data_IF_920726666770
#
_entry.id   IF_920726666770
#
_cell.length_a   1.000
_cell.length_b   1.000
_cell.length_c   1.000
_cell.angle_alpha   90.00
_cell.angle_beta   90.00
_cell.angle_gamma   90.00
#
_symmetry.space_group_name_H-M   'P 1'
#
loop_
_entity.id
_entity.type
_entity.pdbx_description
1 polymer ?
#
# COMPACT_ATOMS: atom_id res chain seq x y z
N UNK A 1 -22.37 6.17 -2.82
CA UNK A 1 -22.26 6.53 -0.88
C UNK A 1 -20.60 7.15 -0.74
N UNK A 2 -20.85 8.17 0.66
CA UNK A 2 -19.62 8.34 1.14
C UNK A 2 -18.75 7.26 1.26
N UNK A 3 -17.39 7.60 0.92
CA UNK A 3 -16.10 6.68 1.77
C UNK A 3 -16.22 7.30 2.58
N UNK A 4 -15.82 5.91 3.53
CA UNK A 4 -15.15 5.46 5.03
C UNK A 4 -14.06 5.36 4.84
N UNK A 5 -13.58 6.00 5.98
CA UNK A 5 -12.06 6.31 6.74
C UNK A 5 -12.15 6.17 8.11
N UNK A 6 -11.42 4.80 8.94
CA UNK A 6 -10.89 5.02 10.30
C UNK A 6 -9.75 5.59 10.32
N UNK A 7 -9.91 6.57 11.19
CA UNK A 7 -8.75 7.36 12.24
C UNK A 7 -8.27 6.64 13.14
N UNK A 8 -6.90 6.04 13.28
CA UNK A 8 -6.50 5.38 14.38
C UNK A 8 -5.37 6.52 14.92
N UNK A 9 -5.35 7.15 16.09
CA UNK A 9 -4.74 7.77 16.87
C UNK A 9 -4.82 8.29 18.00
N UNK A 10 -3.99 7.84 19.58
CA UNK A 10 -3.97 8.36 20.93
C UNK A 10 -4.25 9.73 20.68
N UNK A 11 -4.04 11.07 20.12
CA UNK A 11 -4.16 11.89 20.37
C UNK A 11 -5.52 12.43 20.44
N UNK A 12 -6.59 12.44 20.99
CA UNK A 12 -7.98 12.66 21.35
C UNK A 12 -8.57 13.59 20.36
N UNK A 13 -7.70 15.04 20.23
CA UNK A 13 -7.71 16.55 19.62
C UNK A 13 -7.33 16.36 18.36
N UNK A 14 -6.47 15.43 17.59
CA UNK A 14 -6.46 15.25 16.32
C UNK A 14 -6.93 14.03 15.78
N UNK A 15 -7.66 13.29 16.74
CA UNK A 15 -8.84 12.29 16.04
C UNK A 15 -10.42 13.13 15.53
N UNK A 16 -10.36 13.96 16.50
CA UNK A 16 -11.65 15.00 16.62
C UNK A 16 -11.26 15.91 15.27
N UNK A 17 -10.44 16.73 15.71
CA UNK A 17 -10.01 17.20 14.10
C UNK A 17 -9.95 17.07 12.73
N UNK A 18 -9.55 15.35 13.15
CA UNK A 18 -9.10 15.08 11.54
C UNK A 18 -11.00 14.47 11.15
N UNK A 19 -11.58 13.86 12.23
CA UNK A 19 -12.47 13.46 11.79
C UNK A 19 -13.46 14.48 11.15
N UNK A 20 -13.78 15.82 11.48
CA UNK A 20 -14.68 17.05 11.34
C UNK A 20 -13.91 17.05 10.02
N UNK A 21 -12.67 17.61 9.48
CA UNK A 21 -12.20 17.44 8.37
C UNK A 21 -12.70 16.54 7.43
N UNK A 22 -12.55 15.15 7.42
CA UNK A 22 -12.97 14.48 6.47
C UNK A 22 -14.41 14.21 6.71
N UNK A 23 -15.44 14.79 7.25
CA UNK A 23 -16.83 14.64 7.08
C UNK A 23 -16.93 15.74 6.08
N UNK A 24 -16.49 17.53 6.47
CA UNK A 24 -16.56 18.60 5.60
C UNK A 24 -16.04 18.40 4.38
N UNK A 25 -15.17 17.53 4.09
CA UNK A 25 -14.72 17.15 2.44
C UNK A 25 -15.68 15.95 2.13
N UNK A 26 -16.70 15.50 2.04
CA UNK A 26 -17.93 14.44 2.17
C UNK A 26 -17.38 13.08 2.46
N UNK A 27 -16.78 12.38 3.26
CA UNK A 27 -15.92 11.35 4.00
C UNK A 27 -16.99 10.84 4.97
N UNK A 28 -17.05 9.90 5.33
CA UNK A 28 -17.80 9.07 6.54
C UNK A 28 -16.24 8.85 7.26
N UNK A 29 -16.02 9.33 9.04
CA UNK A 29 -15.37 9.31 9.40
C UNK A 29 -15.78 8.33 10.97
N UNK A 30 -14.78 7.65 11.14
CA UNK A 30 -15.11 6.88 12.37
C UNK A 30 -13.19 6.67 12.78
N UNK A 31 -13.36 6.92 14.42
CA UNK A 31 -11.86 7.02 15.27
C UNK A 31 -12.21 6.08 16.01
N UNK A 32 -10.73 5.32 16.33
CA UNK A 32 -10.32 4.57 17.32
C UNK A 32 -8.79 5.46 17.91
N UNK A 33 -8.80 4.93 19.33
CA UNK A 33 -7.59 5.49 20.15
C UNK A 33 -6.75 4.47 20.04
N UNK A 34 -6.52 3.09 20.19
CA UNK A 34 -5.87 2.07 20.18
C UNK A 34 -6.38 1.02 18.72
N UNK A 35 -4.89 0.72 18.29
CA UNK A 35 -4.83 -0.64 17.55
C UNK A 35 -6.24 -1.88 17.23
N UNK A 36 -5.95 -2.12 18.45
CA UNK A 36 -7.14 -2.92 18.99
C UNK A 36 -8.18 -3.05 18.64
N UNK A 37 -8.86 -1.74 19.31
CA UNK A 37 -10.15 -0.86 18.58
C UNK A 37 -10.23 -0.77 17.03
N UNK A 38 -9.05 -0.67 16.92
CA UNK A 38 -9.51 -0.10 15.26
C UNK A 38 -9.37 -1.35 14.51
N UNK A 39 -8.67 -2.94 15.09
CA UNK A 39 -8.77 -4.08 14.07
C UNK A 39 -10.53 -4.27 14.20
N UNK A 40 -10.97 -3.96 15.28
CA UNK A 40 -12.40 -4.91 15.42
C UNK A 40 -13.20 -3.48 14.76
N UNK A 41 -13.10 -2.49 14.57
CA UNK A 41 -14.17 -1.53 13.89
C UNK A 41 -13.83 -1.80 12.58
N UNK A 42 -12.63 -1.76 11.71
CA UNK A 42 -12.18 -2.35 10.51
C UNK A 42 -13.29 -3.70 10.30
N UNK A 43 -13.56 -4.85 10.96
CA UNK A 43 -13.67 -6.18 10.96
C UNK A 43 -14.86 -5.51 10.82
N UNK A 44 -15.61 -4.95 11.18
CA UNK A 44 -17.31 -4.60 11.29
C UNK A 44 -17.81 -3.68 10.36
N UNK A 45 -17.65 -2.59 10.56
CA UNK A 45 -17.40 -1.43 9.13
C UNK A 45 -17.23 -1.39 8.27
N UNK A 46 -15.99 -2.15 7.64
CA UNK A 46 -14.87 -2.35 6.71
C UNK A 46 -14.82 -0.83 6.12
N UNK A 47 -14.04 -0.48 6.34
CA UNK A 47 -13.62 1.47 6.10
C UNK A 47 -12.47 0.83 5.06
N UNK A 48 -12.83 2.40 3.36
CA UNK A 48 -12.34 2.24 2.76
C UNK A 48 -10.92 2.56 2.45
N UNK A 49 -10.74 3.24 3.40
CA UNK A 49 -9.07 3.64 4.09
C UNK A 49 -8.98 4.06 5.51
N UNK A 50 -7.62 3.42 5.91
CA UNK A 50 -7.33 3.66 7.43
C UNK A 50 -6.29 4.93 7.48
N UNK A 51 -6.38 5.40 8.20
CA UNK A 51 -5.20 6.16 8.60
C UNK A 51 -4.82 6.03 10.05
N UNK A 52 -3.67 5.65 10.28
CA UNK A 52 -2.99 4.86 11.17
C UNK A 52 -1.65 5.88 11.74
N UNK A 53 -1.55 5.88 13.24
CA UNK A 53 -0.45 6.55 13.80
C UNK A 53 0.48 4.69 13.85
N UNK A 54 1.81 5.36 13.71
CA UNK A 54 2.59 4.70 13.81
C UNK A 54 2.48 4.01 15.60
N UNK A 55 2.90 5.52 16.36
CA UNK A 55 2.80 5.59 17.75
C UNK A 55 2.39 5.40 18.65
N UNK A 56 1.02 4.60 18.15
CA UNK A 56 -0.13 3.85 19.54
C UNK A 56 0.11 3.29 20.59
N UNK A 57 -0.06 3.44 21.94
CA UNK A 57 0.04 2.97 22.99
C UNK A 57 -0.36 1.07 22.89
N UNK A 58 0.53 -0.06 23.59
CA UNK A 58 0.21 -1.13 23.41
C UNK A 58 0.29 -1.56 21.88
N UNK A 59 -0.05 -2.40 21.39
CA UNK A 59 0.03 -2.72 19.80
C UNK A 59 0.25 -1.44 18.71
N UNK A 60 1.59 -1.61 18.55
CA UNK A 60 1.66 -0.23 17.72
C UNK A 60 1.64 -0.66 16.71
N UNK A 61 1.54 0.45 15.61
CA UNK A 61 1.02 0.66 14.08
C UNK A 61 1.43 -0.27 13.22
N UNK A 62 2.67 -0.60 13.09
CA UNK A 62 3.39 -1.12 12.14
C UNK A 62 3.10 -2.75 12.66
N UNK A 63 2.53 -3.44 14.23
CA UNK A 63 2.04 -4.17 13.93
C UNK A 63 0.43 -4.67 13.71
N UNK A 64 0.05 -3.35 13.96
CA UNK A 64 -1.77 -3.29 13.40
C UNK A 64 -1.63 -3.19 11.74
N UNK A 65 -0.94 -2.95 11.31
CA UNK A 65 -0.70 -2.72 9.80
C UNK A 65 -0.92 -4.57 9.24
N UNK A 66 0.21 -5.15 10.17
CA UNK A 66 0.50 -6.81 9.72
C UNK A 66 -0.93 -7.04 9.69
N UNK A 67 -1.85 -6.83 10.85
CA UNK A 67 -2.74 -7.86 10.57
C UNK A 67 -4.08 -7.12 10.27
N UNK A 68 -4.40 -5.95 9.74
CA UNK A 68 -4.86 -5.15 8.54
C UNK A 68 -4.62 -5.80 7.13
N UNK A 69 -3.74 -6.16 6.99
CA UNK A 69 -3.02 -6.78 6.17
C UNK A 69 -3.39 -8.21 5.54
N UNK A 70 -3.79 -9.14 6.64
CA UNK A 70 -3.81 -10.28 7.14
C UNK A 70 -5.48 -10.78 6.71
N UNK A 71 -6.32 -9.82 7.27
CA UNK A 71 -7.99 -9.81 6.87
C UNK A 71 -8.32 -9.09 5.95
N UNK A 72 -7.95 -8.03 5.67
CA UNK A 72 -8.15 -7.13 4.44
C UNK A 72 -7.34 -6.31 3.36
N UNK A 73 -7.84 -5.76 2.33
CA UNK A 73 -7.30 -5.39 1.31
C UNK A 73 -7.47 -3.91 1.64
N UNK A 74 -7.41 -3.07 2.26
CA UNK A 74 -7.92 -1.55 3.17
C UNK A 74 -6.95 -1.17 2.51
N UNK A 75 -6.48 -0.44 1.82
CA UNK A 75 -5.39 0.75 1.77
C UNK A 75 -5.10 1.38 3.73
N UNK A 76 -4.08 1.75 3.79
CA UNK A 76 -3.34 2.54 4.83
C UNK A 76 -2.48 3.40 4.47
N UNK A 77 -2.54 4.66 5.37
CA UNK A 77 -1.80 5.57 5.08
C UNK A 77 -0.84 5.44 6.72
N UNK A 78 -0.13 6.10 6.38
CA UNK A 78 0.33 6.18 8.17
C UNK A 78 0.78 7.37 8.36
N UNK A 79 0.52 8.35 9.33
CA UNK A 79 0.20 9.69 10.18
C UNK A 79 1.31 10.01 11.32
N UNK A 80 2.31 10.00 11.51
CA UNK A 80 3.17 9.96 12.03
C UNK A 80 4.23 10.87 12.71
N UNK A 81 4.61 11.15 13.65
CA UNK A 81 5.51 12.28 14.21
C UNK A 81 6.92 11.89 13.93
N UNK A 82 7.27 10.59 13.50
CA UNK A 82 8.26 10.24 14.07
C UNK A 82 9.49 9.99 12.67
N UNK A 83 9.55 11.10 12.19
CA UNK A 83 10.74 10.88 10.88
C UNK A 83 11.76 10.05 10.88
N UNK A 84 12.66 9.68 11.80
CA UNK A 84 13.34 8.34 12.45
C UNK A 84 12.72 7.20 12.10
N UNK A 85 11.95 7.04 12.62
CA UNK A 85 11.08 5.40 12.56
C UNK A 85 10.90 5.19 11.40
N UNK A 86 10.36 6.32 10.87
CA UNK A 86 9.75 6.42 8.97
C UNK A 86 11.00 5.97 8.51
N UNK A 87 12.72 6.37 8.92
CA UNK A 87 13.76 5.93 8.21
C UNK A 87 14.24 4.33 8.58
N UNK A 88 13.62 4.05 9.72
CA UNK A 88 13.75 2.82 10.73
C UNK A 88 12.44 1.65 9.64
N UNK A 89 11.46 2.40 9.98
CA UNK A 89 10.12 1.51 8.87
C UNK A 89 10.32 1.54 7.54
N UNK A 90 11.11 2.42 7.03
CA UNK A 90 11.35 2.00 5.37
C UNK A 90 12.13 1.42 5.40
N UNK A 91 13.43 1.03 6.29
CA UNK A 91 14.09 0.13 5.82
C UNK A 91 13.38 -1.32 6.85
N UNK A 92 12.72 -1.71 7.48
CA UNK A 92 11.84 -2.54 8.02
C UNK A 92 10.53 -3.08 7.76
N UNK A 93 10.12 -3.04 6.23
CA UNK A 93 9.40 -4.24 5.65
C UNK A 93 7.69 -3.70 6.08
N UNK A 94 7.13 -2.56 6.28
CA UNK A 94 5.76 -1.90 6.65
C UNK A 94 4.73 -1.61 4.90
N UNK A 95 4.28 -2.18 4.35
CA UNK A 95 3.05 -2.64 3.44
C UNK A 95 1.78 -1.07 3.69
N UNK A 96 2.59 0.24 4.11
CA UNK A 96 1.40 1.07 3.71
C UNK A 96 1.20 1.69 2.38
N UNK A 97 0.13 1.95 2.08
CA UNK A 97 0.06 2.69 0.58
C UNK A 97 0.73 4.09 0.37
N UNK A 98 0.76 4.85 1.86
CA UNK A 98 1.01 6.08 1.69
C UNK A 98 1.73 6.16 3.00
N UNK A 99 2.77 7.64 3.58
CA UNK A 99 2.73 7.82 4.95
C UNK A 99 2.69 9.45 4.68
N UNK A 100 2.56 9.76 5.92
CA UNK A 100 2.57 11.73 5.98
C UNK A 100 3.39 11.77 7.51
N UNK A 101 3.92 13.05 7.64
CA UNK A 101 4.41 13.63 9.05
C UNK A 101 3.88 14.59 9.23
N UNK A 102 3.98 14.20 10.99
CA UNK A 102 3.23 15.42 11.78
C UNK A 102 4.12 16.28 11.50
N UNK A 103 3.87 17.75 11.75
CA UNK A 103 3.27 18.41 11.68
C UNK A 103 2.64 18.34 10.17
N UNK A 104 1.42 18.15 9.66
CA UNK A 104 0.93 18.24 8.34
C UNK A 104 0.00 19.28 7.79
N UNK A 105 -0.26 19.89 6.67
CA UNK A 105 -1.19 20.65 6.59
C UNK A 105 -2.27 19.45 6.06
N UNK A 106 -3.54 20.32 6.23
CA UNK A 106 -4.76 19.19 6.07
C UNK A 106 -5.09 19.01 4.44
N UNK A 107 -4.83 19.82 3.74
CA UNK A 107 -5.18 19.61 2.09
C UNK A 107 -4.48 19.01 1.75
N UNK A 108 -3.02 19.09 2.17
CA UNK A 108 -2.26 18.24 1.84
C UNK A 108 -2.39 16.66 1.84
N UNK A 109 -2.86 16.26 3.42
CA UNK A 109 -3.81 15.15 3.97
C UNK A 109 -4.88 14.61 2.91
N UNK A 110 -5.84 15.42 2.61
CA UNK A 110 -6.83 15.04 1.75
C UNK A 110 -6.83 14.77 0.01
N UNK A 111 -5.53 15.21 -0.23
CA UNK A 111 -5.03 15.06 -1.31
C UNK A 111 -4.76 13.61 -1.39
N UNK A 112 -3.66 12.73 -0.63
CA UNK A 112 -3.05 11.88 -0.26
C UNK A 112 -4.23 10.75 0.22
N UNK A 113 -5.56 11.13 0.43
CA UNK A 113 -6.70 10.14 0.83
C UNK A 113 -7.35 10.16 -0.62
N UNK A 114 -7.41 11.08 -1.27
CA UNK A 114 -7.80 11.07 -2.72
C UNK A 114 -7.32 10.32 -3.40
N UNK A 115 -6.08 10.51 -3.83
CA UNK A 115 -4.75 9.91 -4.69
C UNK A 115 -5.13 8.10 -4.23
N UNK A 116 -5.33 7.88 -2.83
CA UNK A 116 -5.12 6.24 -2.49
C UNK A 116 -6.22 5.77 -2.60
N UNK A 117 -7.40 6.81 -2.61
CA UNK A 117 -8.94 6.00 -2.90
C UNK A 117 -9.14 6.28 -4.44
N UNK A 118 -8.57 6.94 -5.04
CA UNK A 118 -8.77 6.47 -6.23
C UNK A 118 -8.20 5.34 -7.30
N UNK A 119 -7.09 5.00 -6.67
CA UNK A 119 -6.08 3.87 -7.30
C UNK A 119 -7.05 2.54 -6.52
N UNK A 120 -7.59 2.55 -5.45
CA UNK A 120 -8.50 1.45 -4.90
C UNK A 120 -9.67 1.22 -5.93
N UNK A 121 -10.06 2.25 -6.18
CA UNK A 121 -11.39 2.55 -7.40
C UNK A 121 -10.82 2.02 -9.40
N UNK A 122 -9.47 1.98 -9.15
CA UNK A 122 -9.16 2.23 -11.15
C UNK A 122 -9.33 0.55 -10.90
N UNK A 123 -9.57 -0.41 -10.10
CA UNK A 123 -9.31 -1.85 -11.05
C UNK A 123 -10.12 -2.46 -11.86
N UNK A 124 -10.86 -1.45 -12.38
CA UNK A 124 -12.04 -1.45 -13.74
C UNK A 124 -10.09 -0.95 -14.63
N UNK A 125 -10.00 -2.27 -14.98
CA UNK A 125 -9.45 -2.25 -16.55
C UNK A 125 -10.04 -2.38 -17.26
N UNK A 126 -9.22 -1.84 -18.59
CA UNK A 126 -10.01 -1.39 -19.90
C UNK A 126 -10.45 -2.81 -20.57
N UNK A 127 -11.46 -2.87 -21.60
CA UNK A 127 -12.21 -3.38 -22.15
C UNK A 127 -11.41 -4.39 -23.24
N UNK A 128 -10.18 -4.16 -23.67
CA UNK A 128 -9.79 -5.25 -24.22
C UNK A 128 -9.34 -6.55 -23.11
N UNK A 129 -9.52 -7.98 -23.59
CA UNK A 129 -9.75 -8.87 -22.52
C UNK A 129 -8.45 -9.17 -21.61
N UNK A 130 -8.23 -9.35 -20.42
CA UNK A 130 -7.10 -9.33 -19.96
C UNK A 130 -5.99 -10.63 -20.32
N UNK A 131 -5.18 -10.07 -20.81
CA UNK A 131 -3.73 -11.40 -21.39
C UNK A 131 -3.69 -12.04 -20.00
N UNK A 132 -3.07 -13.04 -19.99
CA UNK A 132 -2.51 -13.76 -18.91
C UNK A 132 -1.46 -13.53 -19.27
N UNK A 133 -0.21 -12.87 -18.23
CA UNK A 133 1.00 -12.79 -18.60
C UNK A 133 1.85 -14.20 -17.97
N UNK A 134 2.62 -14.36 -18.69
CA UNK A 134 3.50 -15.98 -18.23
C UNK A 134 4.99 -15.43 -18.23
N UNK A 135 5.80 -15.42 -16.98
CA UNK A 135 7.08 -14.97 -16.92
C UNK A 135 7.90 -15.65 -16.41
N UNK A 136 8.36 -17.09 -16.91
CA UNK A 136 9.24 -18.07 -16.37
C UNK A 136 7.99 -19.01 -16.04
N UNK A 137 8.18 -19.35 -14.62
CA UNK A 137 7.04 -20.42 -13.93
C UNK A 137 6.02 -19.63 -13.08
N UNK A 138 5.93 -18.31 -13.33
CA UNK A 138 4.77 -16.78 -12.68
C UNK A 138 3.51 -16.65 -13.92
N UNK A 139 2.90 -16.96 -13.34
CA UNK A 139 1.34 -16.49 -13.87
C UNK A 139 0.78 -15.37 -13.35
N UNK A 140 0.41 -14.30 -13.84
CA UNK A 140 -0.49 -13.35 -13.59
C UNK A 140 -1.48 -13.33 -14.49
N UNK A 141 -2.78 -13.83 -13.60
CA UNK A 141 -3.98 -13.25 -14.74
C UNK A 141 -4.93 -11.57 -13.88
N UNK A 142 -4.88 -11.05 -14.91
CA UNK A 142 -5.28 -9.81 -14.46
C UNK A 142 -6.87 -9.51 -14.24
N UNK A 143 -7.49 -10.15 -15.02
CA UNK A 143 -9.06 -10.30 -15.16
C UNK A 143 -9.54 -10.89 -13.70
N UNK A 144 -8.70 -12.60 -13.48
CA UNK A 144 -8.97 -12.83 -11.96
C UNK A 144 -8.32 -12.16 -11.01
N UNK A 145 -7.98 -11.18 -11.17
CA UNK A 145 -6.81 -10.07 -10.01
C UNK A 145 -6.10 -11.64 -9.27
N UNK A 146 -5.81 -12.44 -9.97
CA UNK A 146 -4.61 -13.84 -9.54
C UNK A 146 -3.40 -14.03 -9.68
N UNK A 147 -2.47 -14.45 -8.83
CA UNK A 147 -1.07 -14.94 -9.31
C UNK A 147 -0.35 -16.29 -9.16
N UNK A 148 -0.03 -17.16 -9.38
CA UNK A 148 0.75 -18.14 -9.49
C UNK A 148 2.21 -18.59 -10.14
N UNK A 149 2.98 -18.89 -8.89
CA UNK A 149 3.91 -20.06 -9.22
C UNK A 149 4.16 -21.35 -9.25
N UNK A 150 4.56 -21.79 -10.51
CA UNK A 150 4.64 -23.21 -10.48
C UNK A 150 3.12 -23.97 -10.09
N UNK A 151 2.03 -23.29 -10.46
CA UNK A 151 0.98 -23.44 -10.19
C UNK A 151 0.47 -23.53 -9.07
N UNK A 152 0.82 -22.93 -8.14
CA UNK A 152 0.98 -22.79 -6.57
C UNK A 152 0.38 -20.83 -6.43
N UNK A 153 -0.64 -21.00 -6.03
CA UNK A 153 -1.22 -19.48 -5.72
C UNK A 153 -0.60 -18.87 -4.53
N UNK A 154 -0.45 -17.39 -5.24
CA UNK A 154 0.11 -16.38 -4.02
C UNK A 154 -0.63 -15.42 -3.75
N UNK A 155 -0.45 -15.11 -2.60
CA UNK A 155 -1.93 -13.97 -1.83
C UNK A 155 -0.87 -13.03 -1.57
N UNK A 156 -1.38 -12.15 -3.16
CA UNK A 156 -0.86 -10.45 -2.88
C UNK A 156 -1.48 -9.70 -2.62
N UNK A 157 -1.40 -8.37 -1.97
CA UNK A 157 -2.19 -7.13 -2.06
C UNK A 157 -2.73 -6.15 -3.33
N UNK A 158 -3.33 -5.70 -3.59
CA UNK A 158 -3.44 -5.08 -4.28
C UNK A 158 -2.31 -4.60 -4.79
N UNK A 159 -1.35 -3.56 -3.83
CA UNK A 159 -0.23 -2.91 -4.29
C UNK A 159 0.61 -3.81 -4.98
N UNK A 160 1.22 -5.23 -3.96
CA UNK A 160 1.97 -6.09 -4.60
C UNK A 160 1.64 -6.67 -5.94
N UNK A 161 0.56 -7.07 -6.28
CA UNK A 161 0.25 -7.18 -7.47
C UNK A 161 0.02 -6.17 -8.77
N UNK A 162 -0.21 -4.98 -8.32
CA UNK A 162 -0.11 -3.68 -9.15
C UNK A 162 1.64 -3.91 -9.96
N UNK A 163 2.48 -3.77 -8.79
CA UNK A 163 3.62 -3.67 -8.99
C UNK A 163 4.43 -5.06 -9.99
N UNK A 164 3.64 -6.22 -9.52
CA UNK A 164 4.30 -7.39 -10.14
C UNK A 164 3.73 -7.39 -11.17
N UNK A 165 2.65 -7.06 -11.64
CA UNK A 165 1.73 -6.64 -13.07
C UNK A 165 2.68 -5.73 -14.26
N UNK A 166 2.94 -4.38 -13.65
CA UNK A 166 3.50 -3.74 -14.11
C UNK A 166 4.80 -4.12 -14.22
N UNK A 167 5.86 -4.71 -13.68
CA UNK A 167 6.80 -5.49 -13.97
C UNK A 167 6.63 -6.44 -15.27
N UNK A 168 5.69 -7.44 -15.32
CA UNK A 168 5.27 -8.24 -15.85
C UNK A 168 5.34 -7.71 -17.43
N UNK A 169 4.81 -6.64 -17.39
CA UNK A 169 4.13 -5.94 -18.54
C UNK A 169 5.82 -5.87 -19.52
N UNK A 170 6.52 -5.42 -18.92
CA UNK A 170 8.23 -5.11 -19.74
C UNK A 170 8.89 -6.15 -19.39
N UNK A 171 8.40 -7.42 -18.91
CA UNK A 171 9.46 -8.60 -18.30
C UNK A 171 10.91 -8.30 -19.27
N UNK A 172 11.89 -8.70 -18.85
CA UNK A 172 13.25 -8.36 -19.17
C UNK A 172 13.66 -7.06 -19.39
N UNK A 173 13.00 -6.00 -18.93
CA UNK A 173 13.35 -4.52 -19.30
C UNK A 173 13.64 -4.04 -18.10
N UNK A 174 14.22 -2.82 -17.99
CA UNK A 174 14.42 -2.26 -16.22
C UNK A 174 13.79 -1.17 -16.72
N UNK A 175 12.55 -1.21 -15.36
CA UNK A 175 11.62 0.63 -15.08
C UNK A 175 12.24 1.07 -13.71
N UNK A 176 12.52 2.45 -14.30
CA UNK A 176 13.18 3.27 -13.48
C UNK A 176 12.06 2.98 -12.01
N UNK A 177 12.71 3.54 -10.43
CA UNK A 177 11.67 4.03 -9.70
C UNK A 177 10.76 5.38 -9.82
N UNK A 178 11.27 6.05 -10.67
CA UNK A 178 10.30 7.20 -11.05
C UNK A 178 8.64 6.38 -11.70
N UNK A 179 9.24 5.45 -13.13
CA UNK A 179 8.08 5.19 -13.86
C UNK A 179 7.21 4.33 -12.68
N UNK A 180 7.86 3.43 -11.90
CA UNK A 180 6.85 2.01 -11.35
C UNK A 180 6.20 3.17 -10.11
N UNK A 181 6.69 4.11 -9.49
CA UNK A 181 5.85 5.60 -8.99
C UNK A 181 4.63 5.71 -9.94
N UNK A 182 5.09 5.98 -10.46
CA UNK A 182 3.67 6.51 -11.41
C UNK A 182 3.11 5.97 -12.80
N UNK A 183 3.34 4.33 -12.11
CA UNK A 183 2.33 3.71 -12.69
C UNK A 183 1.51 2.85 -12.05
N UNK A 184 2.06 2.77 -10.46
CA UNK A 184 1.97 2.09 -9.81
C UNK A 184 1.06 2.95 -8.67
N UNK A 185 1.44 4.03 -8.43
CA UNK A 185 0.94 4.88 -7.05
C UNK A 185 0.55 6.26 -8.10
N UNK A 186 0.56 6.43 -9.10
CA UNK A 186 -0.02 7.39 -10.28
C UNK A 186 0.83 8.80 -9.69
N UNK A 187 0.82 9.60 -11.14
CA UNK A 187 1.43 10.62 -11.17
C UNK A 187 1.35 11.97 -9.89
N UNK A 188 0.61 11.57 -9.35
CA UNK A 188 0.66 12.67 -8.62
C UNK A 188 0.31 12.46 -7.14
N UNK A 189 1.39 11.15 -6.91
CA UNK A 189 2.16 11.04 -5.66
C UNK A 189 3.41 11.83 -5.36
N UNK A 190 2.90 12.31 -4.08
CA UNK A 190 3.64 13.08 -3.33
C UNK A 190 4.47 12.10 -2.26
N UNK A 191 4.70 10.91 -1.91
CA UNK A 191 5.46 10.41 -1.22
C UNK A 191 6.50 10.04 -1.64
N UNK A 192 7.70 9.57 -0.86
CA UNK A 192 9.54 9.47 -0.99
C UNK A 192 8.97 7.92 -1.85
N UNK A 193 10.22 7.77 -2.50
CA UNK A 193 10.38 6.98 -3.49
C UNK A 193 10.64 5.37 -2.89
N UNK A 194 11.08 5.66 -1.31
CA UNK A 194 11.44 4.69 -0.88
C UNK A 194 10.25 3.73 -1.00
N UNK A 195 9.16 4.02 -0.64
CA UNK A 195 7.98 3.31 -0.54
C UNK A 195 7.82 1.89 -2.25
N UNK A 196 8.58 2.46 -3.12
CA UNK A 196 8.79 0.92 -4.13
C UNK A 196 9.91 0.22 -3.42
N UNK A 197 10.94 0.60 -2.82
CA UNK A 197 11.42 -0.45 -2.12
C UNK A 197 11.02 -1.29 -1.09
N UNK A 198 10.27 -0.74 -0.39
CA UNK A 198 9.35 -1.93 0.54
C UNK A 198 8.47 -2.59 0.13
N UNK A 199 7.96 -2.13 -1.10
CA UNK A 199 6.76 -3.25 -2.30
C UNK A 199 7.54 -4.11 -2.54
N UNK A 200 8.78 -4.07 -3.32
CA UNK A 200 9.50 -4.76 -4.02
C UNK A 200 10.13 -5.94 -3.18
N UNK A 201 10.00 -5.79 -1.34
CA UNK A 201 11.11 -6.48 -0.47
C UNK A 201 9.79 -7.36 -0.82
N UNK A 202 8.58 -6.98 -0.10
CA UNK A 202 7.33 -8.13 0.25
C UNK A 202 6.95 -8.77 -0.91
N UNK A 203 7.13 -8.06 -2.30
CA UNK A 203 7.00 -9.07 -3.42
C UNK A 203 7.66 -10.20 -3.08
N UNK A 204 9.47 -10.23 -3.39
CA UNK A 204 10.12 -11.01 -3.68
C UNK A 204 10.11 -11.92 -2.17
N UNK A 205 9.58 -11.20 -0.44
CA UNK A 205 9.06 -12.44 0.33
C UNK A 205 8.33 -13.56 0.25
N UNK A 206 6.96 -13.00 -0.76
CA UNK A 206 6.38 -13.76 -1.05
C UNK A 206 6.16 -14.90 -2.99
N UNK A 207 7.49 -14.40 -4.12
CA UNK A 207 7.53 -14.72 -4.90
C UNK A 207 9.26 -15.31 -4.93
N UNK A 208 9.74 -14.92 -4.10
CA UNK A 208 11.51 -15.64 -4.24
C UNK A 208 11.42 -16.92 -3.37
N UNK A 209 12.30 -17.42 -4.12
CA UNK A 209 12.97 -18.74 -2.83
C UNK A 209 13.82 -18.35 -1.89
N UNK A 210 14.99 -16.88 -2.13
CA UNK A 210 15.56 -16.54 -0.89
C UNK A 210 15.44 -14.42 -1.58
N UNK A 211 14.63 -14.22 -1.11
CA UNK A 211 14.87 -12.93 -0.90
C UNK A 211 15.67 -11.75 -0.71
N UNK A 212 16.58 -12.39 0.04
CA UNK A 212 18.09 -11.57 0.42
C UNK A 212 18.79 -11.89 -1.26
N UNK A 213 18.31 -12.86 -1.83
CA UNK A 213 19.50 -13.43 -3.28
C UNK A 213 18.37 -13.28 -3.83
N UNK A 214 17.65 -12.38 -5.10
CA UNK A 214 16.36 -12.30 -5.48
C UNK A 214 16.88 -12.59 -6.68
N UNK A 215 16.23 -13.02 -8.13
CA UNK A 215 16.04 -13.92 -9.08
C UNK A 215 15.55 -13.34 -9.99
N UNK A 216 14.19 -13.26 -9.41
CA UNK A 216 13.06 -12.75 -10.76
C UNK A 216 12.92 -11.46 -10.48
N UNK A 217 13.29 -10.36 -9.18
CA UNK A 217 12.74 -9.28 -9.34
C UNK A 217 14.44 -8.73 -9.17
N UNK A 218 15.31 -8.23 -10.05
CA UNK A 218 16.47 -7.65 -9.99
C UNK A 218 16.43 -6.14 -9.20
N UNK A 219 17.17 -5.88 -8.92
CA UNK A 219 17.22 -4.25 -8.74
C UNK A 219 18.62 -4.04 -9.47
N UNK A 220 18.77 -3.05 -10.51
CA UNK A 220 20.08 -2.46 -11.45
C UNK A 220 19.99 -1.00 -10.72
N UNK A 221 21.27 -1.15 -9.76
CA UNK A 221 21.85 -0.49 -8.61
C UNK A 221 21.35 1.51 -9.49
N UNK A 222 21.05 2.59 -8.92
CA UNK A 222 20.97 3.44 -9.72
C UNK A 222 19.96 3.90 -11.08
N UNK A 223 19.09 2.74 -11.13
CA UNK A 223 18.26 2.71 -12.40
C UNK A 223 16.83 2.51 -12.22
N UNK A 224 17.02 1.11 -11.33
CA UNK A 224 15.34 0.84 -11.40
C UNK A 224 15.37 -0.65 -10.89
N UNK A 225 14.57 -1.23 -11.26
CA UNK A 225 13.89 -2.69 -10.98
C UNK A 225 13.65 -3.38 -12.39
N UNK A 226 13.97 -4.64 -12.57
CA UNK A 226 13.29 -5.90 -13.89
C UNK A 226 13.12 -6.83 -13.41
N UNK A 227 11.60 -7.54 -13.69
CA UNK A 227 11.10 -8.71 -13.51
C UNK A 227 12.42 -9.48 -14.85
N UNK A 228 13.09 -10.64 -14.47
CA UNK A 228 13.58 -11.35 -15.33
C UNK A 228 12.53 -13.01 -15.78
N UNK A 229 12.40 -13.16 -16.85
CA UNK A 229 11.84 -14.14 -17.57
C UNK A 229 11.97 -15.49 -17.32
#
# INVERSE_FOLDING_TARGET
MAKHILVVDDDTLLRRSLSLQLEQAGYRASTAATAEDALALAERDHPDLILLDVGLPGMDGLEALRHFHKSMDTPVIFVTARRRELDTILGLELGADDYITKPFNPDVLLAHIKAVLRRSSRHTISPDEPVRLHVGDLEIDPGAHTVTISDKPVDLTGREFALLHTLALEAGKIISTDDLITRVWGAEFIGEPQVVYVHIRWLREKIEADPDNPKRIVNVRGVGYKLVP
#
